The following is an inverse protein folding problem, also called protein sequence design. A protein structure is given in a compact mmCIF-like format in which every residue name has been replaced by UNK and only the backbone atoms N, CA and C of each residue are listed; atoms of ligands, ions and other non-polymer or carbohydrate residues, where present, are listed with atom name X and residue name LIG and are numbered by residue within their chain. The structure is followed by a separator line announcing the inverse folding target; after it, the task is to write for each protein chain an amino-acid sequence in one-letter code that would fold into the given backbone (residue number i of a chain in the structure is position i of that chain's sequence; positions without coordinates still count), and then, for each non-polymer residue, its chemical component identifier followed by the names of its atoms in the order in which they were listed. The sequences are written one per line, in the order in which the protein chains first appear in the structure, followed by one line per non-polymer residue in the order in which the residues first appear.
data_IF_137292471091
#
_entry.id   IF_137292471091
#
_cell.length_a   1.000
_cell.length_b   1.000
_cell.length_c   1.000
_cell.angle_alpha   90.00
_cell.angle_beta   90.00
_cell.angle_gamma   90.00
#
_symmetry.space_group_name_H-M   'P 1'
#
loop_
_entity.id
_entity.type
_entity.pdbx_description
1 polymer ?
#
# COMPACT_ATOMS: atom_id res chain seq x y z
N UNK A 1 -4.29 -8.19 12.31
CA UNK A 1 -5.83 -7.87 11.59
C UNK A 1 -5.79 -8.30 10.25
N UNK A 2 -6.51 -8.73 9.57
CA UNK A 2 -6.91 -9.18 8.17
C UNK A 2 -7.16 -7.96 7.13
N UNK A 3 -6.97 -8.17 5.77
CA UNK A 3 -6.32 -7.58 4.66
C UNK A 3 -8.10 -6.46 4.62
N UNK A 4 -8.80 -7.54 4.85
CA UNK A 4 -10.18 -7.39 4.87
C UNK A 4 -10.62 -6.27 5.48
N UNK A 5 -9.98 -6.15 7.27
CA UNK A 5 -10.11 -4.81 8.18
C UNK A 5 -9.47 -3.62 7.83
N UNK A 6 -8.72 -4.03 7.19
CA UNK A 6 -7.37 -2.96 6.47
C UNK A 6 -8.07 -1.91 5.09
N UNK A 7 -8.61 -3.01 4.53
CA UNK A 7 -9.84 -2.12 3.59
C UNK A 7 -10.70 -1.35 4.10
N UNK A 8 -11.73 -1.88 5.04
CA UNK A 8 -12.94 -1.39 5.38
C UNK A 8 -12.50 -0.02 6.15
N UNK A 9 -11.42 -0.10 7.23
CA UNK A 9 -11.12 0.42 8.56
C UNK A 9 -10.51 1.94 8.59
N UNK A 10 -9.02 1.71 7.49
CA UNK A 10 -7.45 2.11 7.31
C UNK A 10 -7.66 3.44 6.27
N UNK A 11 -7.53 4.83 6.63
CA UNK A 11 -7.49 5.15 5.74
C UNK A 11 -6.58 5.42 4.66
N UNK A 12 -6.67 6.08 3.31
CA UNK A 12 -5.48 6.02 2.19
C UNK A 12 -4.22 6.81 2.86
N UNK A 13 -3.23 6.04 2.37
CA UNK A 13 -1.92 7.36 2.93
C UNK A 13 -1.41 7.01 4.20
N UNK A 14 -1.82 5.96 5.12
CA UNK A 14 -1.39 4.72 6.33
C UNK A 14 -0.62 4.17 6.17
N UNK A 15 0.03 4.19 6.66
CA UNK A 15 1.42 3.24 6.86
C UNK A 15 1.17 1.82 7.03
N UNK A 16 1.23 0.88 6.39
CA UNK A 16 0.54 -0.70 6.91
C UNK A 16 1.85 -1.65 6.56
N UNK A 17 1.78 -2.18 7.49
CA UNK A 17 2.67 -3.72 7.73
C UNK A 17 1.69 -4.89 7.38
N UNK A 18 2.73 -6.08 7.01
CA UNK A 18 2.04 -7.52 6.78
C UNK A 18 2.77 -8.27 7.34
N UNK A 19 2.84 -9.87 7.50
CA UNK A 19 3.74 -10.79 8.08
C UNK A 19 2.68 -12.08 7.87
N UNK A 20 3.63 -13.12 7.71
CA UNK A 20 2.91 -14.64 7.31
C UNK A 20 3.40 -15.05 8.30
N UNK A 21 4.09 -14.71 9.67
CA UNK A 21 3.92 -15.29 10.97
C UNK A 21 5.39 -16.34 10.79
N UNK A 22 6.16 -16.41 9.79
CA UNK A 22 7.52 -16.89 9.73
C UNK A 22 8.52 -16.59 10.32
N UNK A 23 9.79 -17.31 10.80
CA UNK A 23 10.72 -16.41 11.91
C UNK A 23 11.73 -15.99 10.09
N UNK A 24 12.17 -14.92 10.88
CA UNK A 24 13.36 -13.90 10.01
C UNK A 24 14.45 -15.25 9.87
N UNK A 25 14.70 -15.40 8.33
CA UNK A 25 15.97 -16.00 8.06
C UNK A 25 16.93 -15.50 8.43
N UNK A 26 18.50 -16.10 8.62
CA UNK A 26 19.78 -15.24 8.86
C UNK A 26 20.18 -14.66 7.72
N UNK A 27 20.72 -13.78 7.41
CA UNK A 27 21.26 -12.72 6.18
C UNK A 27 22.14 -13.41 5.03
N UNK A 28 23.14 -14.59 5.79
CA UNK A 28 23.72 -15.01 4.84
C UNK A 28 23.04 -15.75 3.79
N UNK A 29 21.60 -16.17 4.27
CA UNK A 29 20.41 -16.36 3.22
C UNK A 29 20.10 -15.86 2.06
N UNK A 30 20.26 -15.13 1.87
CA UNK A 30 20.18 -14.07 0.82
C UNK A 30 18.60 -14.48 -0.06
N UNK A 31 18.72 -15.29 -0.60
CA UNK A 31 17.43 -15.84 -1.30
C UNK A 31 16.50 -16.12 -0.55
N UNK A 32 16.52 -16.82 0.59
CA UNK A 32 15.35 -17.11 1.85
C UNK A 32 15.05 -15.58 2.50
N UNK A 33 15.93 -14.94 2.77
CA UNK A 33 15.68 -13.81 3.02
C UNK A 33 14.61 -12.58 2.17
N UNK A 34 15.58 -12.83 0.91
CA UNK A 34 14.20 -11.79 -0.08
C UNK A 34 12.86 -12.58 0.16
N UNK A 35 12.63 -13.60 0.10
CA UNK A 35 11.47 -14.52 -0.17
C UNK A 35 10.44 -13.85 0.86
N UNK A 36 11.43 -14.52 2.48
CA UNK A 36 10.59 -13.83 3.56
C UNK A 36 10.06 -12.72 3.49
N UNK A 37 11.12 -11.35 3.02
CA UNK A 37 10.80 -10.02 3.19
C UNK A 37 9.09 -9.24 2.22
N UNK A 38 9.54 -10.51 1.29
CA UNK A 38 8.20 -10.45 0.52
C UNK A 38 7.19 -10.49 0.49
N UNK A 39 7.05 -11.56 1.75
CA UNK A 39 5.68 -11.55 2.75
C UNK A 39 5.97 -11.11 4.18
N UNK A 40 7.06 -10.16 4.44
CA UNK A 40 7.15 -9.87 6.02
C UNK A 40 7.57 -8.57 5.67
N UNK A 41 6.88 -7.64 5.44
CA UNK A 41 7.39 -6.16 4.50
C UNK A 41 6.28 -5.11 5.49
N UNK A 42 5.59 -3.89 5.10
CA UNK A 42 4.90 -3.00 5.06
C UNK A 42 5.13 -1.64 3.52
N UNK A 43 4.47 -1.12 3.87
CA UNK A 43 4.44 0.22 2.61
C UNK A 43 3.11 1.03 3.11
N UNK A 44 2.67 2.13 2.15
CA UNK A 44 1.90 3.32 2.29
C UNK A 44 0.73 2.50 1.41
N UNK A 45 -0.14 2.67 1.92
CA UNK A 45 -1.77 2.12 1.49
C UNK A 45 -2.27 3.47 0.35
N UNK A 46 -2.41 2.96 -0.83
CA UNK A 46 -2.18 3.64 -1.90
C UNK A 46 -3.23 3.65 -2.64
N UNK A 47 -4.21 2.68 -2.35
CA UNK A 47 -5.28 1.94 -3.18
C UNK A 47 -6.39 1.14 -2.40
N UNK A 48 -7.62 1.40 -2.61
CA UNK A 48 -8.52 0.20 -2.04
C UNK A 48 -9.38 0.15 -3.63
N UNK A 49 -10.06 -1.33 -3.93
CA UNK A 49 -10.89 -2.11 -5.06
C UNK A 49 -11.61 -2.30 -4.67
N UNK A 50 -13.00 -2.43 -4.83
CA UNK A 50 -14.27 -2.73 -4.20
C UNK A 50 -13.98 -4.36 -5.20
N UNK A 51 -15.00 -5.10 -4.41
CA UNK A 51 -15.24 -6.47 -5.54
C UNK A 51 -15.91 -5.96 -6.85
N UNK A 52 -15.06 -6.64 -7.97
CA UNK A 52 -15.77 -6.03 -8.75
C UNK A 52 -16.01 -7.51 -10.17
N UNK A 53 -16.61 -8.01 -10.84
CA UNK A 53 -17.10 -8.93 -11.11
C UNK A 53 -16.57 -8.36 -13.04
N UNK A 54 -15.53 -9.24 -12.96
CA UNK A 54 -15.25 -9.44 -14.80
C UNK A 54 -15.64 -10.90 -15.63
N UNK A 55 -16.71 -10.61 -16.37
CA UNK A 55 -17.27 -11.55 -17.37
C UNK A 55 -18.28 -12.61 -15.93
N UNK A 56 -17.27 -13.58 -16.09
CA UNK A 56 -18.38 -14.48 -15.42
C UNK A 56 -17.33 -14.73 -13.95
N UNK A 57 -16.02 -14.08 -13.68
CA UNK A 57 -15.48 -14.49 -12.64
C UNK A 57 -15.27 -13.21 -11.76
N UNK A 58 -15.56 -12.91 -10.33
CA UNK A 58 -15.78 -12.24 -9.26
C UNK A 58 -14.25 -12.38 -8.50
N UNK A 59 -13.72 -11.11 -8.93
CA UNK A 59 -12.57 -10.51 -7.81
C UNK A 59 -12.96 -9.70 -6.95
N UNK A 60 -12.39 -10.25 -5.67
CA UNK A 60 -12.26 -10.20 -4.68
C UNK A 60 -11.89 -8.41 -4.15
N UNK A 61 -12.30 -7.87 -2.95
CA UNK A 61 -11.93 -6.56 -3.10
C UNK A 61 -10.31 -6.74 -2.55
N UNK A 62 -9.31 -5.61 -3.09
CA UNK A 62 -7.91 -5.43 -2.42
C UNK A 62 -7.50 -4.43 -2.04
N UNK A 63 -6.41 -4.32 -1.66
CA UNK A 63 -5.33 -3.01 -1.17
C UNK A 63 -4.35 -3.07 -1.86
N UNK A 64 -3.53 -1.98 -2.54
CA UNK A 64 -2.92 -1.90 -2.92
C UNK A 64 -1.59 -0.87 -2.09
N UNK A 65 -0.44 -1.41 -1.69
CA UNK A 65 0.87 -0.46 -1.00
C UNK A 65 1.38 -0.26 -1.99
N UNK A 66 1.95 1.05 -1.36
CA UNK A 66 3.18 1.17 -2.08
C UNK A 66 4.61 1.08 -1.30
N UNK A 67 5.30 0.15 -1.88
CA UNK A 67 6.58 -0.29 -1.08
C UNK A 67 7.82 0.70 -0.67
N UNK A 68 8.21 1.46 -1.94
CA UNK A 68 8.97 2.30 -2.08
C UNK A 68 9.39 2.60 -3.77
N UNK A 69 10.40 3.54 -3.64
CA UNK A 69 10.88 4.13 -5.19
C UNK A 69 12.31 3.77 -5.43
N UNK A 70 12.55 3.31 -6.76
CA UNK A 70 14.07 2.91 -6.52
C UNK A 70 14.48 4.32 -7.87
N UNK A 71 15.63 4.59 -7.92
CA UNK A 71 16.16 5.33 -8.70
C UNK A 71 17.58 6.34 -8.24
N UNK A 72 17.82 7.03 -8.98
CA UNK A 72 19.50 7.42 -9.29
C UNK A 72 19.02 9.41 -9.54
N UNK A 73 19.87 9.97 -8.42
CA UNK A 73 20.01 12.01 -8.73
C UNK A 73 18.39 12.09 -9.17
N UNK A 74 17.40 11.50 -7.86
CA UNK A 74 16.28 12.55 -7.86
C UNK A 74 15.14 12.15 -9.30
N UNK A 75 16.19 10.95 -10.03
CA UNK A 75 14.99 10.06 -10.94
C UNK A 75 14.26 8.92 -10.29
N UNK A 76 13.55 8.82 -10.45
CA UNK A 76 12.56 7.54 -10.04
C UNK A 76 12.12 6.65 -11.09
N UNK A 77 13.23 5.53 -11.11
CA UNK A 77 13.21 4.43 -12.04
C UNK A 77 12.03 3.73 -12.53
N UNK A 78 12.05 2.79 -11.05
CA UNK A 78 11.09 2.05 -10.40
C UNK A 78 10.27 2.14 -9.07
N UNK A 79 8.40 1.85 -9.09
CA UNK A 79 7.86 2.64 -7.90
C UNK A 79 7.65 0.77 -7.78
N UNK A 80 7.54 0.85 -6.79
CA UNK A 80 6.94 -1.08 -6.34
C UNK A 80 5.54 -0.78 -5.50
N UNK A 81 4.68 -1.62 -6.30
CA UNK A 81 3.45 -1.78 -5.59
C UNK A 81 3.32 -3.23 -5.15
N UNK A 82 2.93 -3.40 -3.98
CA UNK A 82 2.59 -4.70 -3.82
C UNK A 82 0.75 -4.56 -3.72
N UNK A 83 -0.22 -5.16 -4.40
CA UNK A 83 -1.70 -5.74 -4.10
C UNK A 83 -1.95 -6.50 -3.59
N UNK A 84 -3.12 -7.09 -2.15
CA UNK A 84 -3.60 -7.71 -1.46
C UNK A 84 -4.83 -8.11 -2.03
N UNK A 85 -5.37 -9.09 -2.31
CA UNK A 85 -6.99 -9.46 -1.26
C UNK A 85 -7.46 -9.48 -0.03
N UNK A 86 -8.65 -9.08 0.11
CA UNK A 86 -9.19 -8.92 1.44
C UNK A 86 -9.01 -10.17 1.83
N UNK A 87 -8.95 -11.40 1.16
CA UNK A 87 -8.94 -12.87 1.81
C UNK A 87 -7.31 -13.16 1.88
N UNK A 88 -6.69 -12.36 1.93
CA UNK A 88 -4.92 -12.85 2.60
C UNK A 88 -4.88 -13.61 3.33
N UNK A 89 -4.15 -14.21 3.48
CA UNK A 89 -3.81 -15.05 4.39
C UNK A 89 -2.79 -14.22 5.20
N UNK A 90 -2.41 -13.36 5.10
CA UNK A 90 -1.55 -12.50 5.90
C UNK A 90 -1.63 -11.66 7.21
N UNK A 91 -0.93 -11.49 7.99
CA UNK A 91 -1.61 -10.70 9.26
C UNK A 91 -0.61 -9.18 8.49
N UNK A 92 -1.82 -7.92 9.13
CA UNK A 92 -1.89 -6.56 8.78
C UNK A 92 -1.81 -6.22 9.84
N UNK A 93 -1.48 -5.17 9.99
CA UNK A 93 -1.05 -3.90 11.19
C UNK A 93 -0.71 -2.31 10.64
N UNK A 94 -1.32 -1.68 10.93
CA UNK A 94 -1.22 -0.06 10.65
C UNK A 94 -0.02 0.65 11.78
N UNK A 95 1.16 0.91 10.48
CA UNK A 95 1.83 1.49 11.73
C UNK A 95 1.66 3.27 11.55
N UNK A 96 1.08 3.35 10.95
CA UNK A 96 1.27 4.95 11.37
C UNK A 96 -0.06 5.47 10.31
N UNK A 97 -1.04 6.58 11.08
CA UNK A 97 -1.99 6.91 10.31
C UNK A 97 -1.36 8.36 9.42
N UNK A 98 -2.14 8.76 8.20
CA UNK A 98 -1.47 10.26 7.69
C UNK A 98 -1.92 10.91 8.88
N UNK A 99 -0.84 12.19 9.38
CA UNK A 99 -1.03 13.33 10.24
C UNK A 99 -2.40 13.81 9.53
N UNK A 100 -2.99 14.38 11.27
CA UNK A 100 -4.15 15.38 10.95
C UNK A 100 -3.99 16.10 9.94
N UNK A 101 -4.79 16.77 8.78
CA UNK A 101 -4.70 17.96 8.53
C UNK A 101 -4.08 17.72 7.17
N UNK A 102 -3.52 16.30 6.82
CA UNK A 102 -2.62 16.19 5.69
C UNK A 102 -3.87 15.92 4.69
N UNK A 103 -4.01 15.99 3.26
CA UNK A 103 -4.65 16.41 1.72
C UNK A 103 -4.11 15.17 1.14
N UNK A 104 -4.93 14.15 0.40
CA UNK A 104 -4.58 12.92 -0.27
C UNK A 104 -5.01 13.61 -1.51
N UNK A 105 -3.94 13.67 -2.18
CA UNK A 105 -4.53 14.06 -3.70
C UNK A 105 -4.54 12.55 -4.58
N UNK A 106 -5.59 12.30 -5.06
CA UNK A 106 -5.72 11.16 -6.11
C UNK A 106 -5.66 11.40 -7.59
N UNK A 107 -4.98 10.21 -8.01
CA UNK A 107 -5.50 10.57 -9.73
C UNK A 107 -6.28 10.13 -10.81
N UNK A 108 -7.65 9.95 -9.80
CA UNK A 108 -8.94 10.21 -10.44
C UNK A 108 -9.85 10.36 -9.21
N UNK A 109 -11.25 10.51 -9.75
CA UNK A 109 -12.60 10.70 -8.97
C UNK A 109 -12.79 9.42 -8.85
N UNK A 110 -13.80 8.63 -7.00
CA UNK A 110 -13.84 7.18 -7.06
C UNK A 110 -13.37 7.04 -6.38
N UNK A 111 -14.25 5.19 -5.89
CA UNK A 111 -14.36 4.53 -4.65
C UNK A 111 -12.16 4.18 -5.04
N UNK A 112 -11.67 3.68 -6.23
CA UNK A 112 -11.21 2.65 -6.74
C UNK A 112 -9.89 3.39 -6.78
N UNK A 113 -9.92 5.30 -6.87
CA UNK A 113 -8.53 5.88 -7.04
C UNK A 113 -7.39 5.74 -6.68
N UNK A 114 -6.44 5.76 -7.36
CA UNK A 114 -4.82 5.64 -6.06
C UNK A 114 -4.46 6.63 -5.83
N UNK A 115 -4.07 7.26 -4.62
CA UNK A 115 -3.10 8.17 -3.89
C UNK A 115 -1.45 8.19 -4.75
N UNK A 116 -1.75 9.63 -5.25
CA UNK A 116 -1.08 9.92 -6.09
C UNK A 116 0.53 10.77 -4.98
N UNK A 117 -0.08 11.43 -3.99
CA UNK A 117 1.00 12.37 -3.58
C UNK A 117 -0.33 12.26 -1.82
N UNK A 118 0.93 12.34 -0.96
CA UNK A 118 0.07 12.74 0.41
C UNK A 118 0.53 14.02 0.66
N UNK A 119 -0.02 15.57 0.41
CA UNK A 119 0.47 16.74 1.10
C UNK A 119 -0.02 17.02 2.62
N UNK A 120 0.63 17.19 3.15
CA UNK A 120 0.79 17.15 4.81
C UNK A 120 -0.10 18.93 4.66
N UNK A 121 -0.46 19.78 4.06
CA UNK A 121 -1.81 20.79 4.50
C UNK A 121 -1.70 21.05 2.36
N UNK A 122 -3.20 21.88 2.18
CA UNK A 122 -3.88 22.28 1.50
C UNK A 122 -2.94 23.20 0.34
N UNK A 123 -2.40 24.14 0.84
CA UNK A 123 -0.84 24.87 -0.33
C UNK A 123 -0.24 23.96 -0.81
N UNK A 124 0.21 22.74 -0.15
CA UNK A 124 1.54 21.74 -0.19
C UNK A 124 0.65 21.10 -1.47
N UNK A 125 -0.22 20.41 -1.55
CA UNK A 125 -1.53 19.50 -2.28
C UNK A 125 -1.30 20.64 -3.62
N UNK A 126 -1.97 21.83 -3.71
CA UNK A 126 -1.75 22.75 -4.78
C UNK A 126 -0.65 23.42 -5.52
N UNK A 127 0.36 23.13 -4.65
CA UNK A 127 2.04 23.29 -5.64
C UNK A 127 2.43 21.97 -5.68
N UNK A 128 1.61 21.01 -5.58
CA UNK A 128 2.20 20.13 -6.39
C UNK A 128 1.56 19.45 -7.40
N UNK A 129 0.19 20.21 -7.62
CA UNK A 129 -0.47 20.35 -8.86
C UNK A 129 0.01 20.95 -9.93
N UNK A 130 0.98 21.60 -9.56
CA UNK A 130 1.35 22.77 -10.45
C UNK A 130 2.50 23.07 -11.32
#
# INVERSE_FOLDING_TARGET
MSAQLIYDLVPLGSIVTYRDGTPRPPERHRKKLAAWENRNSGGRLIRKQAETRVGNTTLPASITLHKGDYGSQGTIVLRVHQSFSVNSDLNFAVKEPPAIGSVLVLDRDGEDAELVYLASHRADAEEWLT
#
